data_IF_830193355519
#
_entry.id   IF_830193355519
#
_cell.length_a   1.000
_cell.length_b   1.000
_cell.length_c   1.000
_cell.angle_alpha   90.00
_cell.angle_beta   90.00
_cell.angle_gamma   90.00
#
_symmetry.space_group_name_H-M   'P 1'
#
loop_
_entity.id
_entity.type
_entity.pdbx_description
1 polymer ?
#
# COMPACT_ATOMS: atom_id res chain seq x y z
N UNK A 1 2.91 32.92 -5.16
CA UNK A 1 3.93 31.87 -6.00
C UNK A 1 4.35 30.88 -5.74
N UNK A 2 4.53 30.29 -4.50
CA UNK A 2 4.51 29.34 -3.66
C UNK A 2 3.30 28.28 -4.08
N UNK A 3 2.30 28.97 -3.38
CA UNK A 3 0.70 28.47 -3.54
C UNK A 3 0.18 28.65 -4.92
N UNK A 4 -0.07 29.17 -5.86
CA UNK A 4 -0.11 29.36 -7.03
C UNK A 4 0.71 27.62 -7.93
N UNK A 5 2.08 28.05 -7.55
CA UNK A 5 2.80 26.14 -8.22
C UNK A 5 2.48 25.31 -7.72
N UNK A 6 2.14 25.40 -5.92
CA UNK A 6 1.34 24.35 -5.66
C UNK A 6 -0.07 23.17 -6.03
N UNK A 7 -0.61 24.77 -6.03
CA UNK A 7 -2.33 24.21 -6.82
C UNK A 7 -2.13 24.20 -8.28
N UNK A 8 -1.40 24.88 -9.24
CA UNK A 8 -0.57 24.23 -10.35
C UNK A 8 -0.59 22.63 -10.61
N UNK A 9 -0.10 22.07 -9.81
CA UNK A 9 1.02 20.75 -9.92
C UNK A 9 -0.06 19.97 -9.54
N UNK A 10 -1.48 20.33 -8.14
CA UNK A 10 -2.23 19.68 -7.88
C UNK A 10 -3.63 19.58 -8.72
N UNK A 11 -3.88 20.49 -9.54
CA UNK A 11 -4.79 20.08 -10.71
C UNK A 11 -3.97 19.24 -11.99
N UNK A 12 -2.60 19.47 -12.31
CA UNK A 12 -2.36 18.42 -13.09
C UNK A 12 -2.27 17.43 -12.21
N UNK A 13 -1.88 17.11 -11.12
CA UNK A 13 -2.18 15.29 -10.45
C UNK A 13 -3.32 14.88 -10.86
N UNK A 14 -4.61 15.65 -10.42
CA UNK A 14 -5.88 15.31 -10.11
C UNK A 14 -6.44 14.87 -11.73
N UNK A 15 -5.93 15.55 -12.95
CA UNK A 15 -6.02 15.57 -14.17
C UNK A 15 -5.27 14.27 -14.70
N UNK A 16 -4.37 14.26 -14.37
CA UNK A 16 -3.86 12.79 -14.63
C UNK A 16 -3.82 11.63 -14.14
N UNK A 17 -4.37 11.77 -13.08
CA UNK A 17 -5.38 10.70 -11.72
C UNK A 17 -6.61 10.14 -12.67
N UNK A 18 -7.84 11.47 -13.28
CA UNK A 18 -8.64 11.19 -14.25
C UNK A 18 -8.47 10.36 -15.30
N UNK A 19 -7.50 10.59 -16.09
CA UNK A 19 -7.27 10.56 -17.18
C UNK A 19 -6.67 8.84 -17.14
N UNK A 20 -6.07 8.40 -15.74
CA UNK A 20 -5.52 7.09 -15.74
C UNK A 20 -6.58 6.49 -15.18
N UNK A 21 -7.52 6.56 -14.95
CA UNK A 21 -8.67 6.31 -14.44
C UNK A 21 -9.49 5.70 -15.63
N UNK A 22 -10.00 6.83 -16.27
CA UNK A 22 -10.71 7.05 -18.02
C UNK A 22 -9.84 5.92 -18.59
N UNK A 23 -8.91 5.68 -18.97
CA UNK A 23 -7.93 4.55 -19.35
C UNK A 23 -7.81 3.39 -19.30
N UNK A 24 -7.98 3.03 -17.81
CA UNK A 24 -8.15 1.32 -17.07
C UNK A 24 -9.76 0.87 -17.37
N UNK A 25 -10.81 2.38 -16.86
CA UNK A 25 -12.20 2.11 -17.73
C UNK A 25 -12.41 1.69 -19.24
N UNK A 26 -12.05 2.11 -20.03
CA UNK A 26 -11.66 1.97 -21.30
C UNK A 26 -11.42 0.77 -21.55
N UNK A 27 -10.10 0.77 -21.23
CA UNK A 27 -9.46 -0.75 -21.38
C UNK A 27 -10.42 -2.21 -20.32
N UNK A 28 -11.10 -1.80 -19.53
CA UNK A 28 -12.64 -3.15 -19.64
C UNK A 28 -13.06 -2.88 -20.39
N UNK A 29 -13.50 -1.90 -21.07
CA UNK A 29 -14.46 -2.18 -22.18
C UNK A 29 -13.98 -2.89 -23.00
N UNK A 30 -12.99 -2.84 -23.79
CA UNK A 30 -11.84 -3.69 -24.98
C UNK A 30 -11.66 -4.62 -24.68
N UNK A 31 -11.35 -4.91 -23.65
CA UNK A 31 -10.47 -6.41 -23.05
C UNK A 31 -10.45 -6.57 -21.15
N UNK A 32 -11.19 -7.08 -20.53
CA UNK A 32 -11.36 -7.17 -19.45
C UNK A 32 -10.16 -7.72 -18.35
N UNK A 33 -9.31 -8.53 -19.34
CA UNK A 33 -8.02 -9.17 -18.85
C UNK A 33 -6.69 -8.28 -18.79
N UNK A 34 -7.05 -7.31 -19.83
CA UNK A 34 -5.86 -6.27 -20.33
C UNK A 34 -6.40 -4.97 -18.61
N UNK A 35 -7.72 -5.06 -18.16
CA UNK A 35 -7.78 -3.89 -17.55
C UNK A 35 -7.31 -4.80 -16.10
N UNK A 36 -7.70 -6.07 -15.48
CA UNK A 36 -7.39 -6.71 -14.33
C UNK A 36 -5.63 -7.34 -14.41
N UNK A 37 -5.15 -6.96 -15.73
CA UNK A 37 -3.98 -7.18 -15.82
C UNK A 37 -2.98 -6.20 -15.20
N UNK A 38 -3.37 -5.01 -15.83
CA UNK A 38 -3.38 -3.46 -15.18
C UNK A 38 -3.27 -2.78 -14.05
N UNK A 39 -4.52 -2.95 -13.75
CA UNK A 39 -4.69 -3.04 -12.16
C UNK A 39 -3.86 -4.13 -10.83
N UNK A 40 -3.85 -5.37 -10.97
CA UNK A 40 -2.97 -5.86 -10.14
C UNK A 40 -1.36 -5.25 -10.78
N UNK A 41 -1.33 -5.85 -11.57
CA UNK A 41 0.29 -5.17 -11.94
C UNK A 41 0.34 -4.00 -11.24
N UNK A 42 -0.11 -3.17 -11.82
CA UNK A 42 0.47 -1.44 -10.29
C UNK A 42 0.36 -2.04 -8.85
N UNK A 43 -0.12 -2.99 -8.40
CA UNK A 43 -0.52 -3.14 -6.62
C UNK A 43 0.21 -4.02 -6.57
N UNK A 44 0.95 -4.69 -7.40
CA UNK A 44 1.97 -5.73 -7.25
C UNK A 44 3.32 -4.67 -7.56
N UNK A 45 3.27 -4.05 -8.36
CA UNK A 45 4.20 -2.68 -8.82
C UNK A 45 4.51 -1.93 -7.04
N UNK A 46 3.18 -1.89 -6.76
CA UNK A 46 3.67 -0.57 -5.98
C UNK A 46 4.27 -0.98 -4.13
N UNK A 47 3.52 -2.49 -4.12
CA UNK A 47 3.97 -3.43 -2.68
C UNK A 47 5.73 -3.92 -2.75
N UNK A 48 5.98 -4.43 -4.10
CA UNK A 48 7.27 -4.20 -4.23
C UNK A 48 8.68 -3.24 -3.94
N UNK A 49 7.85 -2.06 -4.48
CA UNK A 49 8.35 -0.76 -4.20
C UNK A 49 8.44 -0.52 -2.52
N UNK A 50 7.39 -1.19 -1.75
CA UNK A 50 7.74 -0.68 -0.56
C UNK A 50 8.68 -1.47 0.15
N UNK A 51 8.48 -2.59 0.21
CA UNK A 51 9.72 -3.37 0.07
C UNK A 51 11.01 -2.91 -0.36
N UNK A 52 11.06 -2.64 -1.26
CA UNK A 52 12.51 -2.12 -1.78
C UNK A 52 12.89 -0.84 -0.99
N UNK A 53 12.26 0.38 -0.58
CA UNK A 53 11.99 1.41 -0.10
C UNK A 53 12.46 0.74 1.61
N UNK A 54 11.35 0.36 2.11
CA UNK A 54 11.49 -0.33 3.86
C UNK A 54 13.17 -1.23 3.66
N UNK A 55 13.31 -1.90 2.79
CA UNK A 55 14.92 -2.78 3.46
C UNK A 55 15.93 -2.02 2.75
N UNK A 56 16.01 -0.70 2.05
CA UNK A 56 16.96 -0.02 1.39
C UNK A 56 17.20 1.14 2.73
N UNK A 57 16.13 1.37 3.03
CA UNK A 57 16.16 2.38 4.64
C UNK A 57 16.21 1.80 5.71
N UNK A 58 16.39 0.65 5.86
CA UNK A 58 16.14 -0.25 6.94
C UNK A 58 17.51 0.58 8.16
N UNK A 59 18.54 0.84 7.68
CA UNK A 59 19.76 1.35 8.07
C UNK A 59 19.38 2.74 8.94
N UNK A 60 18.56 3.58 8.92
CA UNK A 60 18.20 5.26 8.75
C UNK A 60 17.10 5.00 9.29
N UNK A 61 15.73 4.21 9.75
CA UNK A 61 14.72 4.28 10.45
C UNK A 61 14.45 3.88 11.58
N UNK A 62 13.83 4.69 12.53
CA UNK A 62 13.42 5.26 13.94
C UNK A 62 13.39 4.09 14.59
N UNK A 63 12.35 2.97 13.98
CA UNK A 63 11.26 2.12 13.94
C UNK A 63 11.03 1.31 13.08
N UNK A 64 10.92 0.06 13.11
CA UNK A 64 10.68 -1.35 12.22
C UNK A 64 9.35 -1.26 11.88
N UNK A 65 8.24 -0.40 11.78
CA UNK A 65 6.79 -0.59 11.59
C UNK A 65 7.18 -0.34 10.08
N UNK A 66 7.88 0.38 9.13
CA UNK A 66 7.79 0.42 7.83
C UNK A 66 8.83 -0.92 7.21
N UNK A 67 9.78 -1.03 7.84
CA UNK A 67 10.58 -2.58 7.59
C UNK A 67 9.62 -3.94 7.49
N UNK A 68 8.89 -3.83 8.80
CA UNK A 68 8.16 -5.17 8.68
C UNK A 68 6.65 -4.77 7.72
N UNK A 69 6.18 -4.01 7.62
CA UNK A 69 5.33 -3.66 6.31
C UNK A 69 5.90 -4.40 5.10
N UNK A 70 7.13 -3.22 4.73
CA UNK A 70 8.14 -3.69 3.29
C UNK A 70 8.30 -5.25 3.43
N UNK A 71 8.75 -6.48 4.78
CA UNK A 71 8.81 -7.56 4.10
C UNK A 71 7.38 -8.15 4.12
N UNK A 72 6.42 -7.92 4.96
CA UNK A 72 5.12 -8.95 4.50
C UNK A 72 4.47 -8.42 3.19
N UNK A 73 4.87 -7.26 2.69
CA UNK A 73 3.69 -6.60 1.16
C UNK A 73 4.33 -7.25 0.20
N UNK A 74 5.89 -7.71 0.83
CA UNK A 74 6.97 -8.59 -0.80
C UNK A 74 6.23 -10.15 -1.23
N UNK A 75 5.56 -11.01 0.31
CA UNK A 75 4.66 -11.80 -0.30
C UNK A 75 3.43 -11.67 -0.63
N UNK A 76 2.53 -10.40 -0.02
CA UNK A 76 1.40 -10.66 -0.52
C UNK A 76 1.65 -10.19 -2.12
N UNK A 77 2.79 -9.59 -2.65
CA UNK A 77 2.99 -9.24 -4.20
C UNK A 77 2.96 -10.25 -4.36
N UNK A 78 4.17 -11.55 -3.60
CA UNK A 78 3.68 -12.66 -4.71
C UNK A 78 2.76 -13.46 -4.92
N UNK A 79 1.70 -13.65 -3.79
CA UNK A 79 0.22 -14.12 -3.72
C UNK A 79 -0.86 -13.27 -5.40
N UNK A 80 0.09 -11.78 -4.62
CA UNK A 80 -1.39 -11.02 -6.05
C UNK A 80 -0.82 -11.29 -7.23
N UNK A 81 0.46 -11.76 -7.72
CA UNK A 81 1.44 -12.10 -8.96
C UNK A 81 0.41 -13.56 -9.20
N UNK A 82 0.33 -14.94 -8.17
CA UNK A 82 -0.36 -15.80 -8.51
C UNK A 82 -1.64 -15.38 -8.90
N UNK A 83 -2.15 -14.91 -8.03
CA UNK A 83 -3.92 -14.71 -8.32
C UNK A 83 -3.84 -14.47 -9.74
N UNK A 84 -3.31 -13.37 -10.03
CA UNK A 84 -3.16 -12.45 -11.61
C UNK A 84 -2.75 -13.73 -12.63
N UNK A 85 -1.96 -14.14 -12.56
CA UNK A 85 -1.65 -15.14 -13.19
C UNK A 85 -2.71 -16.66 -13.51
N UNK A 86 -3.53 -16.87 -12.41
CA UNK A 86 -4.85 -18.30 -12.08
C UNK A 86 -5.53 -17.13 -12.98
N UNK A 87 -5.88 -15.74 -13.23
CA UNK A 87 -7.15 -15.74 -13.06
C UNK A 87 -8.32 -15.90 -14.69
N UNK A 88 -9.18 -16.06 -14.33
CA UNK A 88 -10.43 -16.65 -15.80
C UNK A 88 -9.71 -15.56 -16.89
N UNK A 89 -9.16 -16.61 -18.01
CA UNK A 89 -8.75 -16.26 -19.46
C UNK A 89 -7.37 -15.98 -19.26
N UNK A 90 -6.81 -16.53 -18.71
CA UNK A 90 -5.10 -16.16 -18.80
C UNK A 90 -5.01 -17.40 -19.07
N UNK A 91 -4.96 -18.85 -18.89
CA UNK A 91 -4.93 -20.27 -19.36
C UNK A 91 -3.40 -20.55 -19.19
N UNK A 92 -3.27 -19.91 -18.01
CA UNK A 92 -1.55 -20.33 -17.53
C UNK A 92 -1.37 -21.80 -16.87
N UNK A 93 -2.36 -22.04 -15.67
CA UNK A 93 -2.60 -23.15 -14.99
C UNK A 93 -3.72 -24.04 -15.46
N UNK A 94 -3.44 -24.88 -16.72
CA UNK A 94 -4.60 -25.37 -17.08
C UNK A 94 -5.24 -26.33 -15.99
N UNK A 95 -6.59 -26.76 -16.18
CA UNK A 95 -7.59 -27.34 -15.66
C UNK A 95 -8.03 -26.79 -14.19
N UNK A 96 -7.66 -25.22 -14.29
CA UNK A 96 -7.78 -25.24 -13.04
C UNK A 96 -8.99 -23.88 -13.60
N UNK A 97 -10.29 -23.30 -12.89
CA UNK A 97 -11.19 -22.41 -13.13
C UNK A 97 -11.09 -21.04 -12.75
N UNK A 98 -12.24 -20.18 -12.40
CA UNK A 98 -12.16 -18.52 -11.09
C UNK A 98 -11.88 -18.95 -9.67
N UNK A 99 -11.73 -20.41 -9.61
CA UNK A 99 -11.76 -20.86 -8.12
C UNK A 99 -9.88 -20.43 -7.89
N UNK A 100 -9.30 -20.89 -8.67
CA UNK A 100 -7.60 -20.63 -8.13
C UNK A 100 -7.84 -19.13 -7.69
N UNK A 101 -7.67 -18.03 -8.72
CA UNK A 101 -7.77 -17.07 -8.94
C UNK A 101 -8.12 -16.41 -7.44
N UNK A 102 -9.54 -16.67 -6.94
CA UNK A 102 -10.41 -16.38 -5.75
C UNK A 102 -9.71 -16.61 -4.60
N UNK A 103 -9.34 -17.66 -4.35
CA UNK A 103 -8.77 -18.75 -3.34
C UNK A 103 -7.24 -17.97 -3.13
N UNK A 104 -6.72 -18.00 -3.97
CA UNK A 104 -5.40 -17.15 -3.81
C UNK A 104 -5.36 -15.28 -3.66
N UNK A 105 -6.76 -14.31 -3.80
CA UNK A 105 -7.17 -13.53 -3.49
C UNK A 105 -7.35 -12.81 -2.04
N UNK A 106 -8.12 -14.31 -1.56
CA UNK A 106 -8.55 -14.47 -0.07
C UNK A 106 -7.06 -14.86 0.34
N UNK A 107 -6.74 -15.90 0.75
CA UNK A 107 -5.00 -15.80 0.70
C UNK A 107 -4.17 -14.38 1.02
N UNK A 108 -4.46 -13.72 -0.14
CA UNK A 108 -3.57 -12.52 0.32
C UNK A 108 -3.85 -11.40 1.26
N UNK A 109 -5.34 -11.03 0.91
CA UNK A 109 -6.34 -10.64 2.04
C UNK A 109 -6.28 -10.78 3.14
N UNK A 110 -6.29 -11.78 3.39
CA UNK A 110 -5.46 -12.72 5.02
C UNK A 110 -4.45 -12.32 5.83
N UNK A 111 -3.61 -12.44 4.63
CA UNK A 111 -1.81 -12.19 5.29
C UNK A 111 -2.16 -10.65 5.28
N UNK A 112 -2.31 -9.75 4.28
CA UNK A 112 -2.69 -8.47 4.06
C UNK A 112 -3.44 -7.94 5.86
N UNK A 113 -4.45 -8.40 5.67
CA UNK A 113 -4.90 -7.47 7.14
C UNK A 113 -4.22 -7.75 8.14
N UNK A 114 -4.24 -8.89 8.31
CA UNK A 114 -3.46 -9.56 9.65
C UNK A 114 -2.16 -8.94 9.85
N UNK A 115 -1.29 -8.50 9.06
CA UNK A 115 -0.02 -7.63 9.29
C UNK A 115 -0.36 -6.47 9.19
N UNK A 116 -1.42 -5.83 8.84
CA UNK A 116 -1.41 -4.59 9.20
C UNK A 116 -2.44 -4.80 10.62
N UNK A 117 -3.20 -5.27 11.80
CA UNK A 117 -2.64 -5.80 12.83
C UNK A 117 -1.48 -5.54 13.73
N UNK A 118 -1.19 -6.50 12.72
CA UNK A 118 0.13 -6.61 13.64
C UNK A 118 1.57 -5.73 13.41
N UNK A 119 1.40 -4.78 12.85
CA UNK A 119 2.55 -3.95 12.07
C UNK A 119 2.75 -2.87 13.59
N UNK A 120 1.86 -2.07 14.29
CA UNK A 120 2.07 -1.22 15.03
C UNK A 120 2.86 -1.45 16.18
N UNK A 121 2.53 -3.34 16.69
CA UNK A 121 3.38 -3.21 17.55
C UNK A 121 4.78 -3.31 17.01
N UNK A 122 5.23 -3.12 16.08
CA UNK A 122 7.31 -2.76 15.42
C UNK A 122 7.39 -1.53 15.86
N UNK A 123 6.43 -0.96 15.89
CA UNK A 123 6.42 0.87 16.56
C UNK A 123 8.01 0.81 17.80
N UNK A 124 7.68 0.02 18.72
CA UNK A 124 8.49 -0.14 20.28
C UNK A 124 9.18 -1.19 20.19
N UNK A 125 8.86 -2.32 19.05
CA UNK A 125 10.12 -3.22 19.67
C UNK A 125 10.42 -3.56 17.95
N UNK A 126 12.21 -3.71 18.48
CA UNK A 126 12.86 -4.57 17.39
C UNK A 126 12.55 -5.91 16.40
N UNK A 127 12.73 -5.70 15.60
CA UNK A 127 12.46 -7.07 14.24
C UNK A 127 13.54 -8.05 14.31
N UNK A 128 12.80 -9.25 14.71
CA UNK A 128 13.63 -10.21 13.73
C UNK A 128 13.72 -10.39 12.28
N UNK A 129 14.47 -9.86 11.29
CA UNK A 129 14.19 -10.28 10.55
C UNK A 129 14.47 -11.45 9.73
N UNK A 130 15.67 -12.03 10.14
CA UNK A 130 15.27 -13.56 9.55
C UNK A 130 14.22 -14.18 10.04
N UNK A 131 13.93 -14.37 11.49
CA UNK A 131 12.38 -14.72 11.83
C UNK A 131 11.36 -14.66 11.05
N UNK A 132 11.22 -13.25 10.79
CA UNK A 132 9.77 -12.56 10.24
C UNK A 132 9.79 -13.24 8.66
N UNK A 133 11.16 -13.13 7.84
CA UNK A 133 10.87 -13.95 6.52
C UNK A 133 11.07 -15.14 6.24
N UNK A 134 11.35 -16.01 7.42
CA UNK A 134 10.69 -17.35 7.81
C UNK A 134 9.75 -17.56 7.99
N UNK A 135 8.93 -16.76 8.65
CA UNK A 135 7.28 -17.35 9.23
C UNK A 135 6.90 -16.95 8.01
N UNK A 136 7.27 -16.05 7.27
CA UNK A 136 6.21 -15.33 6.09
C UNK A 136 6.64 -16.22 4.68
N UNK A 137 7.58 -16.54 4.81
CA UNK A 137 7.98 -17.44 3.44
C UNK A 137 7.35 -19.27 4.07
N UNK A 138 7.13 -19.69 5.14
CA UNK A 138 6.29 -20.64 5.20
C UNK A 138 4.87 -20.68 5.13
N UNK A 139 4.68 -18.96 5.70
CA UNK A 139 2.78 -19.12 5.45
C UNK A 139 2.39 -19.08 3.81
N UNK A 140 3.36 -18.02 3.10
CA UNK A 140 3.72 -17.92 2.02
C UNK A 140 3.26 -19.48 1.15
N UNK A 141 4.48 -20.64 1.62
CA UNK A 141 4.47 -21.58 0.80
C UNK A 141 2.96 -22.31 1.40
N UNK A 142 2.95 -22.93 2.83
CA UNK A 142 1.73 -23.34 3.25
C UNK A 142 0.22 -22.64 2.39
N UNK A 143 0.11 -21.87 2.33
CA UNK A 143 -1.10 -21.11 1.45
C UNK A 143 -0.87 -21.62 0.03
N UNK A 144 0.16 -22.01 -0.56
CA UNK A 144 0.51 -22.00 -2.22
C UNK A 144 0.09 -23.34 -1.94
N UNK A 145 0.73 -24.19 -1.53
CA UNK A 145 0.93 -25.72 -1.26
C UNK A 145 -1.05 -26.24 -1.05
N UNK A 146 -1.61 -25.34 -0.38
CA UNK A 146 -2.68 -26.02 0.14
C UNK A 146 -3.68 -25.64 -1.00
N UNK A 147 -3.42 -24.55 -1.71
CA UNK A 147 -4.71 -24.26 -2.45
C UNK A 147 -4.18 -25.21 -3.75
N UNK A 148 -2.85 -25.08 -4.52
CA UNK A 148 -2.73 -26.06 -5.61
C UNK A 148 -2.61 -27.50 -5.01
N UNK A 149 -3.07 -28.11 -4.29
CA UNK A 149 -3.32 -29.34 -3.11
C UNK A 149 -4.68 -29.88 -3.45
N UNK A 150 -5.43 -28.68 -3.76
CA UNK A 150 -7.07 -28.28 -3.05
C UNK A 150 -7.66 -28.86 -2.18
N UNK A 151 -6.70 -28.53 -0.92
CA UNK A 151 -7.11 -28.50 0.57
C UNK A 151 -7.94 -27.22 0.99
N UNK A 152 -7.02 -25.98 0.27
CA UNK A 152 -8.43 -24.56 0.36
C UNK A 152 -9.12 -24.75 0.24
N UNK A 153 -10.46 -24.39 1.01
CA UNK A 153 -12.16 -24.48 0.77
C UNK A 153 -12.27 -23.81 -0.51
N UNK A 154 -13.10 -24.33 -1.25
CA UNK A 154 -13.82 -23.53 -2.33
C UNK A 154 -14.36 -22.07 -2.22
N UNK A 155 -13.86 -21.21 -2.93
CA UNK A 155 -14.27 -19.66 -3.27
C UNK A 155 -15.00 -19.22 -3.98
N UNK A 156 -15.44 -20.10 -5.38
CA UNK A 156 -16.42 -19.87 -6.31
C UNK A 156 -15.97 -21.27 -7.04
N UNK A 157 -17.72 -21.64 -7.37
CA UNK A 157 -18.01 -22.50 -7.99
C UNK A 157 -18.88 -22.25 -9.22
N UNK A 158 -18.18 -22.89 -10.56
CA UNK A 158 -18.88 -22.33 -11.61
C UNK A 158 -20.40 -22.44 -11.51
N UNK A 159 -20.99 -21.72 -12.61
CA UNK A 159 -22.51 -21.92 -12.08
C UNK A 159 -23.52 -21.56 -11.23
N UNK A 160 -22.60 -21.54 -10.08
CA UNK A 160 -23.33 -21.21 -8.45
C UNK A 160 -23.23 -20.07 -8.40
N UNK A 161 -21.78 -19.67 -8.55
CA UNK A 161 -20.78 -18.19 -7.75
C UNK A 161 -20.03 -18.44 -6.95
N UNK A 162 -20.52 -17.15 -5.94
CA UNK A 162 -19.45 -16.99 -4.66
C UNK A 162 -19.76 -18.32 -3.67
N UNK A 163 -18.91 -18.83 -2.74
CA UNK A 163 -19.29 -20.23 -1.85
C UNK A 163 -19.69 -18.92 -0.22
N UNK A 164 -20.08 -19.39 0.37
CA UNK A 164 -20.69 -19.19 1.90
C UNK A 164 -18.76 -18.78 2.62
N UNK A 165 -18.16 -19.59 2.23
CA UNK A 165 -16.43 -19.60 2.57
C UNK A 165 -16.03 -18.43 2.01
N UNK A 166 -16.11 -18.18 0.91
CA UNK A 166 -15.64 -16.73 0.56
C UNK A 166 -16.43 -15.20 0.86
N UNK A 167 -17.81 -15.55 1.34
CA UNK A 167 -18.15 -14.49 1.42
C UNK A 167 -17.71 -14.04 3.01
N UNK A 168 -18.12 -14.68 4.05
CA UNK A 168 -17.71 -14.55 5.19
C UNK A 168 -16.24 -14.49 5.67
N UNK A 169 -15.73 -15.26 5.04
CA UNK A 169 -14.05 -14.81 4.57
C UNK A 169 -13.54 -13.06 4.42
N UNK A 170 -14.25 -12.53 3.24
CA UNK A 170 -14.71 -11.12 3.01
C UNK A 170 -15.01 -10.53 4.16
N UNK A 171 -16.08 -10.50 4.83
CA UNK A 171 -16.32 -10.26 6.30
C UNK A 171 -15.85 -9.97 7.61
N UNK A 172 -14.94 -11.24 7.33
CA UNK A 172 -14.26 -11.64 8.45
C UNK A 172 -12.81 -10.65 8.51
N UNK A 173 -12.18 -10.64 6.98
CA UNK A 173 -11.07 -9.80 6.41
C UNK A 173 -11.57 -8.03 7.13
N UNK A 174 -12.50 -8.04 6.34
CA UNK A 174 -13.22 -6.67 6.48
C UNK A 174 -13.20 -6.05 7.90
N UNK A 175 -13.24 -7.14 9.13
CA UNK A 175 -13.12 -6.82 10.67
C UNK A 175 -11.94 -6.71 11.27
N UNK A 176 -11.44 -7.18 10.46
CA UNK A 176 -9.44 -7.66 10.79
C UNK A 176 -9.44 -6.00 10.51
N UNK A 177 -9.49 -5.59 9.26
CA UNK A 177 -8.64 -4.08 8.69
C UNK A 177 -9.51 -2.99 10.01
N UNK A 178 -10.72 -3.22 10.21
CA UNK A 178 -11.48 -1.93 11.13
C UNK A 178 -10.73 -2.37 12.41
N UNK A 179 -10.53 -3.38 13.04
CA UNK A 179 -9.45 -3.50 14.21
C UNK A 179 -8.09 -2.74 13.51
N UNK A 180 -7.03 -3.12 12.78
CA UNK A 180 -6.46 -2.56 12.12
C UNK A 180 -6.02 -1.16 12.41
N UNK A 181 -7.50 -0.50 11.93
CA UNK A 181 -7.92 0.87 12.21
C UNK A 181 -8.08 1.59 13.44
N UNK A 182 -8.66 0.38 14.48
CA UNK A 182 -8.61 1.27 15.88
C UNK A 182 -7.50 0.79 16.56
N UNK A 183 -6.52 0.39 16.23
CA UNK A 183 -5.18 -0.32 16.83
C UNK A 183 -4.17 0.98 16.29
N UNK A 184 -3.96 1.02 15.36
CA UNK A 184 -3.45 2.72 14.26
C UNK A 184 -4.01 3.68 15.24
N UNK A 185 -5.76 3.96 15.38
CA UNK A 185 -5.84 5.13 16.05
C UNK A 185 -6.05 5.16 17.40
N UNK A 186 -5.46 4.10 18.40
CA UNK A 186 -5.29 4.35 19.66
C UNK A 186 -4.17 4.57 19.92
N UNK A 187 -3.26 4.34 19.32
CA UNK A 187 -1.66 5.02 18.89
C UNK A 187 -1.13 6.29 18.22
N UNK A 188 -2.37 6.89 17.69
CA UNK A 188 -2.01 7.85 16.67
C UNK A 188 -0.68 9.14 17.27
N UNK A 189 -0.52 9.19 18.67
CA UNK A 189 0.44 9.79 19.34
C UNK A 189 1.79 9.61 18.74
N UNK A 190 2.07 7.94 18.51
CA UNK A 190 3.52 7.40 17.76
C UNK A 190 3.41 8.07 16.49
N UNK A 191 2.21 8.18 15.75
CA UNK A 191 2.77 8.39 14.45
C UNK A 191 2.16 10.01 14.04
N UNK A 192 3.62 10.19 13.09
CA UNK A 192 3.10 10.98 12.11
C UNK A 192 1.35 11.51 11.44
N UNK A 193 0.97 12.56 12.12
CA UNK A 193 -0.57 12.38 11.90
C UNK A 193 -0.96 12.49 10.24
N UNK A 194 -0.25 12.95 9.11
CA UNK A 194 -0.80 13.04 7.77
C UNK A 194 -0.26 11.55 7.40
N UNK A 195 0.79 10.61 7.55
CA UNK A 195 1.18 9.30 7.53
C UNK A 195 -0.11 8.31 8.22
N UNK A 196 -0.64 8.68 9.64
CA UNK A 196 -1.80 7.99 10.26
C UNK A 196 -3.10 8.13 8.88
N UNK A 197 -3.11 9.58 8.98
CA UNK A 197 -4.58 9.86 7.93
C UNK A 197 -4.23 9.18 6.68
N UNK A 198 -2.97 8.61 6.23
CA UNK A 198 -3.29 8.20 4.81
C UNK A 198 -3.34 6.54 5.10
N UNK A 199 -2.98 5.90 6.18
CA UNK A 199 -3.16 4.71 6.15
C UNK A 199 -4.75 4.58 6.75
N UNK A 200 -4.69 5.39 7.63
CA UNK A 200 -6.16 5.06 7.79
C UNK A 200 -7.51 4.58 6.10
N UNK A 201 -7.19 6.03 5.48
CA UNK A 201 -7.67 6.15 4.05
C UNK A 201 -7.69 4.80 3.44
N UNK A 202 -6.53 4.28 3.34
CA UNK A 202 -6.23 3.44 2.85
C UNK A 202 -6.85 1.71 2.94
N UNK A 203 -6.87 1.69 4.67
CA UNK A 203 -8.06 0.99 5.25
C UNK A 203 -9.43 1.05 4.82
N UNK A 204 -9.70 2.28 5.19
CA UNK A 204 -11.38 2.16 4.30
C UNK A 204 -11.32 1.95 3.32
N UNK A 205 -10.39 2.29 1.88
CA UNK A 205 -10.63 2.09 0.77
C UNK A 205 -10.50 0.33 0.69
N UNK A 206 -9.63 -0.01 1.42
CA UNK A 206 -9.59 -1.74 1.20
C UNK A 206 -10.69 -2.42 1.62
N UNK A 207 -10.91 -1.67 2.98
CA UNK A 207 -13.07 -2.43 3.05
C UNK A 207 -13.74 -2.42 2.29
N UNK A 208 -14.08 -1.08 1.66
CA UNK A 208 -14.61 -0.14 0.30
C UNK A 208 -14.54 -1.81 -0.80
N UNK A 209 -13.21 -2.11 -1.23
CA UNK A 209 -12.54 -2.92 -1.80
C UNK A 209 -13.28 -4.03 -1.81
N UNK A 210 -13.06 -4.86 -0.28
CA UNK A 210 -13.16 -6.34 0.10
C UNK A 210 -15.64 -6.44 -0.13
N UNK A 211 -16.18 -5.25 0.14
CA UNK A 211 -17.09 -5.45 0.31
C UNK A 211 -17.52 -5.18 -1.35
N UNK A 212 -17.37 -4.59 -2.40
CA UNK A 212 -17.27 -4.71 -3.46
C UNK A 212 -17.40 -6.37 -4.48
N UNK A 213 -15.84 -6.67 -3.75
CA UNK A 213 -15.98 -8.15 -4.12
C UNK A 213 -16.69 -9.16 -3.69
N UNK A 214 -17.18 -8.95 -2.59
CA UNK A 214 -18.78 -9.57 -1.93
C UNK A 214 -19.59 -9.85 -2.47
N UNK A 215 -19.98 -8.17 -3.33
CA UNK A 215 -20.99 -8.26 -4.36
C UNK A 215 -20.71 -8.55 -5.94
N UNK A 216 -20.07 -9.61 -6.14
CA UNK A 216 -19.80 -9.70 -7.51
C UNK A 216 -20.40 -11.14 -8.18
N UNK A 217 -21.33 -11.07 -9.25
CA UNK A 217 -22.03 -11.84 -9.60
C UNK A 217 -20.94 -12.49 -11.03
N UNK A 218 -19.60 -11.95 -11.49
CA UNK A 218 -19.15 -12.56 -12.22
C UNK A 218 -17.95 -12.01 -12.33
N UNK A 219 -16.40 -12.93 -12.42
CA UNK A 219 -15.23 -12.34 -12.28
C UNK A 219 -14.62 -10.80 -13.04
N UNK A 220 -15.50 -10.82 -14.66
CA UNK A 220 -15.72 -9.63 -15.51
C UNK A 220 -16.85 -8.74 -14.95
N UNK A 221 -17.56 -8.85 -14.00
CA UNK A 221 -18.46 -7.85 -13.71
C UNK A 221 -18.13 -6.63 -12.57
N UNK A 222 -18.99 -5.62 -13.37
CA UNK A 222 -19.10 -4.26 -12.54
C UNK A 222 -18.50 -4.15 -11.54
N UNK A 223 -18.91 -5.12 -9.86
CA UNK A 223 -18.60 -5.04 -8.95
C UNK A 223 -17.63 -5.55 -8.69
N UNK A 224 -16.53 -6.05 -9.31
CA UNK A 224 -15.05 -6.94 -9.54
C UNK A 224 -14.35 -5.08 -10.24
N UNK A 225 -14.91 -4.77 -11.15
CA UNK A 225 -14.09 -3.86 -11.65
C UNK A 225 -13.69 -2.24 -10.58
N UNK A 226 -15.12 -2.08 -9.97
CA UNK A 226 -15.02 -0.89 -8.49
C UNK A 226 -14.23 -1.10 -7.72
N UNK A 227 -14.21 -3.03 -7.30
CA UNK A 227 -13.47 -3.58 -5.95
C UNK A 227 -12.02 -3.15 -6.46
N UNK A 228 -11.49 -3.51 -7.73
CA UNK A 228 -10.13 -3.26 -8.17
C UNK A 228 -9.62 -1.39 -7.92
N UNK A 229 -10.37 -0.44 -7.91
CA UNK A 229 -10.58 0.85 -8.19
C UNK A 229 -10.48 1.18 -6.74
N UNK A 230 -11.18 0.53 -5.79
CA UNK A 230 -10.89 0.83 -4.54
C UNK A 230 -9.54 0.49 -3.93
N UNK A 231 -9.10 -1.06 -4.28
CA UNK A 231 -7.63 -1.43 -4.32
C UNK A 231 -6.87 0.12 -4.61
N UNK A 232 -6.65 -0.29 -6.33
CA UNK A 232 -5.98 1.02 -6.43
C UNK A 232 -5.25 2.30 -5.81
N UNK A 233 -6.80 2.71 -5.15
CA UNK A 233 -6.70 3.92 -4.07
C UNK A 233 -5.57 3.92 -2.94
N UNK A 234 -5.83 2.55 -2.30
CA UNK A 234 -5.95 2.15 -1.29
C UNK A 234 -4.42 1.65 -1.17
N UNK A 235 -3.58 0.91 -2.34
CA UNK A 235 -2.51 0.65 -2.49
C UNK A 235 -1.79 2.17 -3.09
N UNK A 236 -2.39 3.26 -3.68
CA UNK A 236 -1.88 4.59 -3.54
C UNK A 236 -1.62 5.28 -2.66
N UNK A 237 -2.66 5.45 -1.31
CA UNK A 237 -2.38 6.31 -0.59
C UNK A 237 -1.33 5.40 0.31
N UNK A 238 -1.63 4.16 0.56
CA UNK A 238 -0.49 3.47 1.69
C UNK A 238 0.90 3.90 1.32
N UNK A 239 1.43 3.87 0.21
CA UNK A 239 2.89 3.83 -0.20
C UNK A 239 2.98 4.97 -0.92
N UNK A 240 2.48 5.52 -2.05
CA UNK A 240 3.29 6.68 -2.87
C UNK A 240 3.21 7.99 -2.25
N UNK A 241 2.52 8.36 -1.27
CA UNK A 241 2.53 9.62 -0.24
C UNK A 241 3.40 9.79 0.85
N UNK A 242 3.64 8.47 1.28
CA UNK A 242 4.46 8.29 2.25
C UNK A 242 6.01 8.38 2.16
N UNK A 243 6.33 7.38 0.27
CA UNK A 243 7.49 7.41 -0.01
C UNK A 243 8.25 8.67 -0.28
N UNK A 244 7.32 9.62 -1.09
CA UNK A 244 7.19 10.93 -1.33
C UNK A 244 7.82 11.74 -0.60
N UNK A 245 7.16 12.10 0.40
CA UNK A 245 7.30 12.41 1.98
C UNK A 245 8.74 12.26 2.59
N UNK A 246 9.16 11.00 2.94
CA UNK A 246 10.13 10.70 3.17
C UNK A 246 11.53 10.84 2.30
N UNK A 247 11.16 10.65 0.72
CA UNK A 247 11.97 10.90 -0.51
C UNK A 247 12.54 12.65 -0.17
N UNK A 248 11.20 13.27 -0.58
CA UNK A 248 12.27 15.03 0.15
C UNK A 248 12.56 15.28 1.41
N UNK A 249 11.74 14.58 2.08
CA UNK A 249 12.52 15.00 3.75
C UNK A 249 14.01 14.21 3.44
N UNK A 250 14.49 13.32 3.14
CA UNK A 250 15.88 13.04 3.14
C UNK A 250 16.65 13.77 2.00
N UNK A 251 16.13 13.99 1.00
CA UNK A 251 17.08 15.40 0.23
C UNK A 251 17.27 16.89 0.79
N UNK A 252 16.56 17.10 1.32
CA UNK A 252 16.49 18.18 2.34
C UNK A 252 17.52 18.33 3.44
N UNK A 253 17.65 16.97 3.92
CA UNK A 253 18.52 16.32 4.87
C UNK A 253 19.90 16.75 4.18
N UNK A 254 20.15 15.47 3.07
CA UNK A 254 21.10 15.12 2.48
C UNK A 254 21.91 17.43 1.80
N UNK A 255 20.78 17.40 1.39
CA UNK A 255 21.56 18.90 1.03
C UNK A 255 21.94 20.18 2.16
N UNK A 256 21.87 19.21 3.30
CA UNK A 256 21.61 20.49 4.93
C UNK A 256 22.95 19.96 4.96
N UNK A 257 23.38 18.74 5.27
CA UNK A 257 24.41 17.88 5.60
C UNK A 257 25.64 18.23 5.14
N UNK A 258 25.70 18.00 3.50
CA UNK A 258 26.52 18.48 2.11
C UNK A 258 27.46 19.61 2.68
N UNK A 259 25.87 20.58 3.07
CA UNK A 259 26.34 22.22 3.39
C UNK A 259 27.35 22.20 4.66
N UNK A 260 26.92 21.37 5.45
CA UNK A 260 27.80 21.17 6.39
C UNK A 260 29.05 20.90 6.62
N UNK A 261 29.63 19.75 5.73
CA UNK A 261 30.36 19.01 5.15
C UNK A 261 31.38 19.31 3.71
N UNK A 262 30.80 20.64 3.00
CA UNK A 262 31.53 21.42 2.50
C UNK A 262 32.20 22.73 2.69
N UNK A 263 31.93 23.35 4.22
CA UNK A 263 33.24 23.81 5.02
C UNK A 263 32.35 25.05 4.39
N UNK A 264 31.64 25.90 3.27
CA UNK A 264 31.50 27.07 3.00
C UNK A 264 30.83 28.11 3.73
N UNK A 265 31.63 28.62 5.07
CA UNK A 265 31.00 29.46 6.07
C UNK A 265 31.09 31.25 5.53
N UNK A 266 30.75 31.37 3.48
CA UNK A 266 30.68 32.36 3.04
C UNK A 266 29.69 32.50 1.82
N UNK A 267 28.49 33.11 2.45
CA UNK A 267 27.46 33.21 1.75
C UNK A 267 25.92 32.21 1.93
N UNK A 268 25.04 32.81 2.92
CA UNK A 268 23.77 32.39 2.82
C UNK A 268 23.34 32.59 1.31
N UNK A 269 22.75 31.46 0.97
CA UNK A 269 21.71 31.87 0.16
C UNK A 269 20.44 33.09 0.35
N UNK A 270 20.54 34.68 -0.17
CA UNK A 270 19.26 34.63 0.13
C UNK A 270 17.93 34.53 0.01
N UNK A 271 17.34 33.53 0.78
CA UNK A 271 16.45 32.61 0.87
C UNK A 271 15.35 33.30 2.09
N UNK A 272 14.95 34.39 2.09
CA UNK A 272 14.03 35.09 2.36
C UNK A 272 13.45 34.22 3.85
N UNK A 273 13.80 34.75 5.03
CA UNK A 273 13.86 34.75 6.14
C UNK A 273 14.04 36.28 6.66
N UNK A 274 12.89 37.16 6.64
CA UNK A 274 12.49 38.32 7.44
C UNK A 274 11.67 37.77 8.72
N UNK A 275 12.74 38.32 9.86
CA UNK A 275 11.79 38.21 11.37
C UNK A 275 11.55 39.67 11.30
N UNK A 276 10.70 39.66 12.72
CA UNK A 276 9.88 40.87 12.50
C UNK A 276 11.15 41.91 13.08
N UNK A 277 10.51 43.15 12.07
CA UNK A 277 10.92 44.54 12.73
C UNK A 277 10.81 44.86 13.63
N UNK A 278 12.21 45.51 14.71
CA UNK A 278 11.77 46.33 15.63
C UNK A 278 11.64 46.33 17.24
N UNK A 279 13.05 46.15 17.42
CA UNK A 279 13.84 46.80 18.44
C UNK A 279 15.29 46.55 18.90
N UNK A 280 15.96 47.78 19.43
CA UNK A 280 17.41 47.95 19.49
C UNK A 280 18.05 47.42 20.63
N UNK A 281 19.42 47.03 19.66
CA UNK A 281 20.71 46.96 20.78
C UNK A 281 20.89 47.54 22.15
N UNK A 282 21.31 46.96 22.93
CA UNK A 282 22.25 47.74 23.95
C UNK A 282 23.04 46.51 24.46
N UNK A 283 24.55 47.29 24.05
CA UNK A 283 25.56 46.22 24.64
C UNK A 283 25.89 46.53 26.23
N UNK A 284 26.29 45.34 26.51
CA UNK A 284 26.77 46.17 28.15
C UNK A 284 28.27 45.13 28.57
N UNK A 285 29.53 45.42 28.04
CA UNK A 285 30.76 44.24 28.90
C UNK A 285 30.74 44.67 30.59
N UNK A 286 30.66 43.35 30.60
CA UNK A 286 31.81 43.32 31.66
C UNK A 286 31.34 41.40 31.94
#
# INVERSE_FOLDING_TARGET
MKEQFFSYNKHISILVGILVLAGLYIASLYNYLLFHTLAEGFSIAVACGLFMLAWNSRGFMDNNYLLFLGITYLFIAGLDMIHTLAYKGMNIFPGYDANLATQFWIASRYLESLSLVIAPVFLRRQLNIGFILAAYTGIFCILTISIFGRIFPDCFIEGSGLTSFKIISEYIISMILLTSFFVMYRKRCEFDPYILKLVVVSIIMSIGAELAFTFYISAYGFSNLVGHYFKLFSFYLIYIKPLLKQVLKNRIIFCSEIWISTGNCWKKPKMWLKPPTGQKAYFWQT
#
